data_IF_783040249088
#
_entry.id   IF_783040249088
#
_cell.length_a   1.000
_cell.length_b   1.000
_cell.length_c   1.000
_cell.angle_alpha   90.00
_cell.angle_beta   90.00
_cell.angle_gamma   90.00
#
_symmetry.space_group_name_H-M   'P 1'
#
loop_
_entity.id
_entity.type
_entity.pdbx_description
1 polymer ?
#
# COMPACT_ATOMS: atom_id res chain seq x y z
N UNK A 1 -12.02 7.30 -7.59
CA UNK A 1 -11.35 7.03 -6.88
C UNK A 1 -9.83 7.09 -6.31
N UNK A 2 -9.51 6.44 -7.50
CA UNK A 2 -7.88 6.39 -8.00
C UNK A 2 -6.83 7.73 -8.15
N UNK A 3 -7.82 8.76 -8.53
CA UNK A 3 -7.07 10.22 -8.35
C UNK A 3 -7.22 10.83 -7.05
N UNK A 4 -7.96 10.80 -6.09
CA UNK A 4 -8.63 11.68 -5.33
C UNK A 4 -8.31 11.35 -3.74
N UNK A 5 -8.39 10.07 -3.25
CA UNK A 5 -7.67 9.71 -2.22
C UNK A 5 -8.92 9.68 -1.11
N UNK A 6 -10.10 10.61 -1.11
CA UNK A 6 -11.44 11.03 -0.25
C UNK A 6 -11.51 9.89 0.90
N UNK A 7 -11.54 8.73 0.59
CA UNK A 7 -11.56 7.64 1.65
C UNK A 7 -10.83 7.84 2.91
N UNK A 8 -9.55 8.12 2.11
CA UNK A 8 -8.30 8.02 3.74
C UNK A 8 -8.40 9.41 4.42
N UNK A 9 -8.55 10.52 3.69
CA UNK A 9 -8.93 11.61 3.93
C UNK A 9 -10.05 11.90 4.92
N UNK A 10 -10.93 11.29 4.57
CA UNK A 10 -12.41 11.60 5.38
C UNK A 10 -12.08 10.32 6.60
N UNK A 11 -11.33 9.47 6.35
CA UNK A 11 -11.45 8.37 7.66
C UNK A 11 -10.63 8.79 8.53
N UNK A 12 -9.72 9.60 8.10
CA UNK A 12 -8.16 10.11 9.04
C UNK A 12 -9.37 11.71 9.62
N UNK A 13 -9.43 12.35 8.91
CA UNK A 13 -9.85 13.42 9.69
C UNK A 13 -11.42 13.21 10.62
N UNK A 14 -12.01 12.36 9.89
CA UNK A 14 -13.03 12.07 11.24
C UNK A 14 -12.69 11.45 12.34
N UNK A 15 -11.75 9.96 12.00
CA UNK A 15 -11.67 9.46 13.44
C UNK A 15 -10.76 9.75 14.35
N UNK A 16 -9.92 11.49 13.74
CA UNK A 16 -9.30 11.96 14.65
C UNK A 16 -9.80 12.94 15.02
N UNK A 17 -11.11 13.23 14.97
CA UNK A 17 -12.51 14.05 15.36
C UNK A 17 -12.03 15.48 14.75
N UNK A 18 -11.25 15.86 13.69
CA UNK A 18 -10.76 17.20 12.93
C UNK A 18 -11.96 17.14 12.39
N UNK A 19 -12.81 16.82 11.85
CA UNK A 19 -14.46 17.16 11.21
C UNK A 19 -14.97 16.25 12.00
N UNK A 20 -16.61 16.49 12.27
CA UNK A 20 -17.82 16.30 12.39
C UNK A 20 -18.97 15.47 11.47
N UNK A 21 -17.94 15.31 10.09
CA UNK A 21 -19.04 14.35 9.38
C UNK A 21 -18.15 13.07 8.62
N UNK A 22 -18.96 12.01 8.70
CA UNK A 22 -18.35 10.63 8.42
C UNK A 22 -18.37 10.34 7.09
N UNK A 23 -19.12 11.39 6.28
CA UNK A 23 -18.60 11.74 4.51
C UNK A 23 -17.48 12.24 4.02
N UNK A 24 -16.71 11.71 3.57
CA UNK A 24 -15.25 12.53 3.16
C UNK A 24 -15.92 14.11 2.25
N UNK A 25 -14.95 15.23 2.22
CA UNK A 25 -14.91 16.45 1.99
C UNK A 25 -13.93 17.05 1.02
N UNK A 26 -12.68 16.49 1.59
CA UNK A 26 -11.80 16.44 1.34
C UNK A 26 -11.18 15.67 0.12
N UNK A 27 -10.55 15.89 -0.95
CA UNK A 27 -10.08 15.22 -1.83
C UNK A 27 -8.73 16.05 -2.69
N UNK A 28 -8.40 14.91 -3.55
CA UNK A 28 -7.16 15.67 -4.06
C UNK A 28 -7.15 15.87 -5.64
N UNK A 29 -6.66 17.03 -6.19
CA UNK A 29 -6.77 17.35 -7.47
C UNK A 29 -6.28 18.40 -8.07
N UNK A 30 -5.20 18.59 -8.96
CA UNK A 30 -4.67 19.48 -9.62
C UNK A 30 -5.37 20.53 -10.69
N UNK A 31 -4.51 21.40 -10.56
CA UNK A 31 -4.64 21.69 -12.01
C UNK A 31 -2.66 21.56 -12.77
N UNK A 32 -2.30 21.69 -13.94
CA UNK A 32 -1.04 22.16 -14.57
C UNK A 32 -0.09 22.44 -13.80
N UNK A 33 -0.47 23.55 -13.30
CA UNK A 33 0.30 24.77 -12.90
C UNK A 33 0.85 24.33 -10.95
N UNK A 34 0.04 22.81 -10.75
CA UNK A 34 0.31 22.36 -9.47
C UNK A 34 -0.77 23.24 -8.62
N UNK A 35 -1.95 24.07 -8.89
CA UNK A 35 -2.84 24.38 -8.51
C UNK A 35 -4.10 23.57 -7.77
N UNK A 36 -3.72 23.15 -6.42
CA UNK A 36 -5.58 22.77 -5.73
C UNK A 36 -6.32 22.81 -6.31
N UNK A 37 -7.10 22.09 -6.80
CA UNK A 37 -8.50 22.02 -7.12
C UNK A 37 -9.67 21.37 -6.44
N UNK A 38 -11.07 22.24 -6.13
CA UNK A 38 -12.04 22.05 -6.11
C UNK A 38 -12.57 20.05 -6.91
N UNK A 39 -12.90 19.57 -7.32
CA UNK A 39 -13.84 18.47 -7.96
C UNK A 39 -15.33 18.53 -7.72
N UNK A 40 -16.01 18.94 -8.16
CA UNK A 40 -17.41 18.79 -8.72
C UNK A 40 -18.32 17.29 -9.24
N UNK A 41 -19.20 16.86 -8.80
CA UNK A 41 -19.96 15.73 -9.46
C UNK A 41 -19.99 16.32 -11.24
N UNK A 42 -20.05 15.68 -11.63
CA UNK A 42 -20.92 16.04 -13.33
C UNK A 42 -21.89 15.55 -12.86
N UNK A 43 -22.92 14.70 -12.22
CA UNK A 43 -24.30 14.55 -12.12
C UNK A 43 -24.34 15.11 -11.22
N UNK A 44 -25.89 15.38 -11.17
CA UNK A 44 -26.37 15.27 -9.30
C UNK A 44 -26.21 14.28 -8.54
N UNK A 45 -25.26 14.65 -7.21
CA UNK A 45 -24.53 13.82 -6.75
C UNK A 45 -26.07 12.65 -6.02
N UNK A 46 -26.43 11.32 -6.08
CA UNK A 46 -27.51 10.42 -5.42
C UNK A 46 -26.77 9.80 -4.19
N UNK A 47 -27.42 10.24 -3.10
CA UNK A 47 -27.10 9.97 -1.82
C UNK A 47 -27.24 8.53 -1.19
N UNK A 48 -28.14 8.29 -2.23
CA UNK A 48 -28.69 6.80 -1.75
C UNK A 48 -27.17 5.16 -2.29
N UNK A 49 -26.94 6.42 -3.56
CA UNK A 49 -25.64 5.31 -4.22
C UNK A 49 -24.22 5.70 -2.95
N UNK A 50 -23.77 6.87 -2.40
CA UNK A 50 -22.93 6.80 -1.66
C UNK A 50 -22.33 8.46 -2.30
N UNK A 51 -22.91 8.77 -3.62
CA UNK A 51 -22.36 9.95 -4.10
C UNK A 51 -22.05 11.49 -3.27
N UNK A 52 -21.22 11.79 -3.60
CA UNK A 52 -20.67 13.35 -2.92
C UNK A 52 -20.81 14.33 -4.09
N UNK A 53 -21.12 15.76 -3.91
CA UNK A 53 -21.52 16.75 -4.81
C UNK A 53 -20.27 17.34 -4.90
N UNK A 54 -19.62 16.95 -4.44
CA UNK A 54 -17.87 17.75 -4.52
C UNK A 54 -16.97 17.29 -2.94
N UNK A 55 -15.38 17.77 -3.37
CA UNK A 55 -14.56 17.44 -2.60
C UNK A 55 -13.51 18.52 -2.98
N UNK A 56 -13.21 18.84 -2.05
CA UNK A 56 -12.65 20.50 -1.39
C UNK A 56 -10.98 19.99 -1.38
N UNK A 57 -10.16 20.99 -2.02
CA UNK A 57 -8.55 20.58 -1.69
C UNK A 57 -8.01 20.39 -0.03
N UNK A 58 -7.18 20.32 0.04
CA UNK A 58 -6.97 20.45 1.67
C UNK A 58 -6.51 21.59 2.12
N UNK A 59 -6.86 22.32 3.37
CA UNK A 59 -6.72 23.85 3.19
C UNK A 59 -5.55 23.35 3.38
N UNK A 60 -4.55 24.73 3.49
CA UNK A 60 -3.18 24.74 4.66
C UNK A 60 -2.65 24.75 5.99
N UNK A 61 -2.09 24.10 5.69
CA UNK A 61 -2.12 22.80 7.39
C UNK A 61 -1.70 24.40 8.95
N UNK A 62 -1.78 25.51 8.16
CA UNK A 62 -1.10 26.73 9.11
C UNK A 62 -2.42 27.28 9.62
N UNK A 63 -3.43 27.21 8.70
CA UNK A 63 -5.04 27.28 8.94
C UNK A 63 -5.74 26.71 9.74
N UNK A 64 -5.37 25.48 10.08
CA UNK A 64 -5.91 24.53 10.72
C UNK A 64 -6.15 24.45 12.15
N UNK A 65 -6.81 24.37 12.49
CA UNK A 65 -7.71 24.52 14.46
C UNK A 65 -7.31 22.86 14.91
N UNK A 66 -6.41 22.88 15.79
CA UNK A 66 -6.77 21.17 16.74
C UNK A 66 -8.56 20.90 16.78
N UNK A 67 -9.23 20.16 15.94
CA UNK A 67 -10.60 19.80 16.29
C UNK A 67 -10.78 18.77 17.92
N UNK A 68 -9.71 17.83 17.62
CA UNK A 68 -9.83 16.91 19.02
C UNK A 68 -9.18 17.61 20.36
N UNK A 69 -9.56 18.20 21.22
CA UNK A 69 -9.07 19.55 21.96
C UNK A 69 -8.82 18.01 23.52
N UNK A 70 -9.66 16.85 23.18
CA UNK A 70 -9.63 16.28 24.18
C UNK A 70 -8.32 15.39 24.59
N UNK A 71 -7.87 15.42 23.35
CA UNK A 71 -6.68 13.92 23.20
C UNK A 71 -5.66 14.04 23.77
N UNK A 72 -5.09 15.53 24.77
CA UNK A 72 -5.17 16.21 26.07
C UNK A 72 -4.64 15.29 26.87
N UNK A 73 -5.66 14.37 27.31
CA UNK A 73 -5.68 13.46 28.36
C UNK A 73 -5.54 11.61 27.86
N UNK A 74 -4.87 11.47 26.64
CA UNK A 74 -4.41 10.55 26.81
C UNK A 74 -2.71 10.37 27.90
N UNK A 75 -2.72 9.30 28.06
CA UNK A 75 -1.86 8.94 28.94
C UNK A 75 -0.33 9.37 28.41
N UNK A 76 0.19 10.55 28.71
CA UNK A 76 1.69 10.80 28.03
C UNK A 76 2.77 10.63 29.47
N UNK A 77 3.78 11.39 29.04
CA UNK A 77 4.82 11.74 30.06
C UNK A 77 4.52 12.80 30.83
N UNK A 78 5.54 13.11 31.63
CA UNK A 78 5.46 14.17 32.79
C UNK A 78 5.99 15.74 31.76
N UNK A 79 6.77 15.47 30.87
CA UNK A 79 6.83 16.79 30.14
C UNK A 79 6.20 17.48 28.91
N UNK A 80 6.43 18.71 28.84
CA UNK A 80 5.56 18.89 27.64
C UNK A 80 6.60 19.13 25.85
N UNK A 81 5.67 18.15 25.27
CA UNK A 81 6.29 17.74 24.01
C UNK A 81 7.59 19.36 23.66
N UNK A 82 8.87 18.81 23.47
CA UNK A 82 9.99 20.02 23.14
C UNK A 82 9.87 20.17 21.91
N UNK A 83 10.32 21.13 20.89
CA UNK A 83 10.29 21.97 20.06
C UNK A 83 10.13 20.67 18.64
N UNK A 84 9.67 20.08 17.53
CA UNK A 84 10.10 19.49 16.72
C UNK A 84 11.56 19.55 16.17
N UNK A 85 12.13 17.95 16.32
CA UNK A 85 13.46 18.01 15.95
C UNK A 85 14.08 18.14 17.42
N UNK A 86 14.10 18.31 18.93
CA UNK A 86 14.89 18.75 19.61
C UNK A 86 14.61 17.32 20.30
N UNK A 87 15.98 16.51 20.86
CA UNK A 87 15.89 15.30 21.66
C UNK A 87 15.72 15.79 22.93
N UNK A 88 14.58 14.96 23.85
CA UNK A 88 14.43 15.28 24.98
C UNK A 88 15.44 14.17 26.36
N UNK A 89 16.76 14.71 26.43
CA UNK A 89 17.68 13.63 27.07
C UNK A 89 16.57 13.20 28.30
N UNK A 90 16.02 13.38 28.86
CA UNK A 90 15.10 13.21 30.21
C UNK A 90 14.10 12.09 30.09
N UNK A 91 13.83 11.61 28.55
CA UNK A 91 12.42 10.64 28.30
C UNK A 91 12.63 9.50 28.52
N UNK A 92 11.91 8.75 29.51
CA UNK A 92 11.97 7.33 29.51
C UNK A 92 12.45 6.19 28.23
N UNK A 93 12.97 5.43 28.16
CA UNK A 93 12.90 4.46 27.43
C UNK A 93 11.40 3.47 27.02
N UNK A 94 11.31 3.71 25.58
CA UNK A 94 10.09 2.85 25.59
C UNK A 94 8.37 3.26 26.47
N UNK A 95 8.63 4.76 27.06
CA UNK A 95 7.42 5.58 27.25
C UNK A 95 7.46 6.96 26.61
N UNK A 96 7.18 7.01 25.07
CA UNK A 96 7.32 8.33 24.74
C UNK A 96 6.77 9.01 25.74
N UNK A 97 6.92 10.05 26.07
CA UNK A 97 6.08 11.31 26.90
C UNK A 97 5.36 11.77 25.95
N UNK A 98 4.84 11.38 24.93
CA UNK A 98 3.94 12.34 23.75
C UNK A 98 2.20 11.28 24.01
N UNK A 99 1.62 12.49 24.40
CA UNK A 99 0.37 12.26 23.65
C UNK A 99 0.69 12.97 22.17
N UNK A 100 -0.35 12.65 21.32
CA UNK A 100 0.10 13.27 20.03
C UNK A 100 0.57 14.81 19.98
N UNK A 101 0.34 15.80 20.69
CA UNK A 101 0.71 17.15 21.08
C UNK A 101 -0.28 17.85 21.81
N UNK A 102 0.32 18.69 22.61
CA UNK A 102 -0.79 19.26 23.89
C UNK A 102 -1.91 20.23 22.65
N UNK A 103 -2.91 19.46 22.78
CA UNK A 103 -4.08 19.96 21.70
C UNK A 103 -5.13 20.79 22.81
N UNK A 104 -5.33 21.86 22.92
CA UNK A 104 -5.93 22.12 23.89
C UNK A 104 -5.96 24.23 24.34
N UNK A 105 -7.16 24.70 24.52
CA UNK A 105 -7.00 25.84 24.48
C UNK A 105 -5.92 26.73 25.77
N UNK A 106 -5.63 27.61 24.84
CA UNK A 106 -3.93 27.93 25.86
C UNK A 106 -2.85 27.25 25.33
N UNK A 107 -2.82 25.95 24.46
CA UNK A 107 -1.79 25.49 23.96
C UNK A 107 -0.57 26.47 23.06
N UNK A 108 0.05 27.02 23.20
CA UNK A 108 0.74 27.20 22.05
C UNK A 108 0.63 26.81 20.62
N UNK A 109 0.09 26.02 20.22
CA UNK A 109 -0.04 24.75 19.30
C UNK A 109 -0.94 25.76 18.32
N UNK A 110 -0.91 25.86 17.40
CA UNK A 110 -1.28 26.75 16.35
C UNK A 110 -2.62 25.94 15.41
N UNK A 111 -1.41 24.72 15.09
CA UNK A 111 -2.02 23.94 13.94
C UNK A 111 -2.44 22.79 14.20
N UNK A 112 -3.34 21.78 13.95
CA UNK A 112 -3.88 20.36 13.95
C UNK A 112 -2.79 20.01 12.96
N UNK A 113 -1.84 18.92 13.91
CA UNK A 113 -1.21 18.08 13.49
C UNK A 113 -1.95 16.60 12.56
N UNK A 114 -3.43 16.31 12.44
CA UNK A 114 -4.25 15.78 11.20
C UNK A 114 -3.87 16.11 10.39
N UNK A 115 -4.21 17.84 10.01
CA UNK A 115 -3.96 18.85 8.61
C UNK A 115 -2.75 18.29 8.33
N UNK A 116 -1.57 18.56 9.49
CA UNK A 116 0.04 18.86 8.80
C UNK A 116 0.20 17.19 8.32
N UNK A 117 -0.18 16.15 8.61
CA UNK A 117 0.16 14.82 8.44
C UNK A 117 -0.47 14.34 7.44
N UNK A 118 -1.71 14.64 7.14
CA UNK A 118 -2.58 14.50 5.74
C UNK A 118 -1.51 15.11 4.52
N UNK A 119 -1.35 16.56 4.60
CA UNK A 119 -0.12 17.27 4.05
C UNK A 119 1.37 16.57 3.66
N UNK A 120 1.55 15.90 4.54
CA UNK A 120 2.95 15.33 4.84
C UNK A 120 3.38 14.22 4.60
N UNK A 121 2.21 12.89 4.43
CA UNK A 121 2.17 11.72 4.88
C UNK A 121 1.10 11.51 3.51
N UNK A 122 2.25 10.80 2.42
CA UNK A 122 1.65 10.47 1.09
C UNK A 122 0.92 8.78 1.32
N UNK A 123 0.41 8.44 3.09
CA UNK A 123 0.07 6.81 3.23
C UNK A 123 -0.57 6.54 1.75
N UNK A 124 -1.57 7.11 1.06
CA UNK A 124 -1.93 7.00 0.01
C UNK A 124 -1.87 7.10 -1.74
N UNK A 125 -0.53 7.22 -1.41
CA UNK A 125 0.63 7.53 -2.79
C UNK A 125 0.94 5.93 -2.82
N UNK A 126 0.54 5.47 -3.94
CA UNK A 126 -0.06 6.20 -5.15
C UNK A 126 -1.61 6.18 -5.52
N UNK A 127 -1.46 7.43 -5.93
CA UNK A 127 -2.37 8.42 -6.51
C UNK A 127 -2.25 9.07 -7.93
N UNK A 128 -2.88 8.81 -9.10
CA UNK A 128 -2.72 9.02 -10.60
C UNK A 128 -2.28 10.13 -10.68
N UNK A 129 -1.52 11.13 -9.68
CA UNK A 129 -1.14 12.83 -10.06
C UNK A 129 -0.19 12.50 -10.19
N UNK A 130 0.71 11.85 -9.39
CA UNK A 130 1.99 12.06 -9.35
C UNK A 130 3.08 10.61 -9.66
N UNK A 131 4.32 10.68 -9.95
CA UNK A 131 4.75 9.39 -10.51
C UNK A 131 5.04 8.40 -9.09
N UNK A 132 5.03 7.16 -9.88
CA UNK A 132 5.72 6.00 -8.52
C UNK A 132 6.70 6.41 -7.59
N UNK A 133 6.93 6.24 -6.83
CA UNK A 133 8.51 5.92 -5.94
C UNK A 133 9.53 5.28 -6.94
N UNK A 134 8.91 4.39 -7.85
CA UNK A 134 10.37 4.02 -8.58
C UNK A 134 11.34 3.10 -7.76
N UNK A 135 11.59 2.94 -6.69
CA UNK A 135 13.11 3.13 -6.23
C UNK A 135 13.23 1.84 -5.54
N UNK A 136 12.33 0.67 -5.35
CA UNK A 136 12.08 -0.40 -5.34
C UNK A 136 11.85 -1.47 -6.00
N UNK A 137 12.45 -2.32 -6.07
CA UNK A 137 12.18 -3.84 -6.83
C UNK A 137 10.69 -4.23 -6.81
N UNK A 138 10.10 -4.02 -8.41
CA UNK A 138 8.61 -4.75 -8.24
C UNK A 138 7.77 -3.22 -7.76
N UNK A 139 8.43 -2.09 -7.32
CA UNK A 139 7.48 -0.94 -7.71
C UNK A 139 7.31 0.46 -8.24
N UNK A 140 7.65 -0.46 -9.45
CA UNK A 140 7.66 0.73 -10.74
C UNK A 140 6.39 1.01 -11.45
N UNK A 141 6.12 2.43 -11.55
CA UNK A 141 4.74 2.75 -12.90
C UNK A 141 5.52 4.25 -13.16
N UNK A 142 4.36 4.50 -13.81
CA UNK A 142 4.41 6.11 -14.24
C UNK A 142 3.00 6.84 -13.65
N UNK A 143 2.93 8.12 -13.93
CA UNK A 143 1.16 8.87 -13.42
C UNK A 143 0.70 8.69 -14.66
N UNK A 144 -1.33 9.34 -14.35
CA UNK A 144 -2.44 9.12 -15.09
C UNK A 144 -2.65 7.78 -15.86
N UNK A 145 -2.94 8.24 -16.75
CA UNK A 145 -3.15 7.18 -17.32
C UNK A 145 -2.28 5.82 -17.23
N UNK A 146 -1.03 6.01 -17.96
CA UNK A 146 0.31 5.77 -17.97
C UNK A 146 0.68 4.35 -16.81
N UNK A 147 0.02 5.13 -15.44
CA UNK A 147 -0.03 4.32 -14.07
C UNK A 147 -0.73 3.00 -14.48
N UNK A 148 -0.98 2.41 -14.92
CA UNK A 148 -1.77 1.01 -15.33
C UNK A 148 -1.72 0.82 -16.75
N UNK A 149 -1.61 1.68 -17.40
CA UNK A 149 -1.20 0.93 -18.97
C UNK A 149 -0.52 0.90 -19.69
N UNK A 150 0.72 1.37 -19.26
CA UNK A 150 2.48 1.07 -19.25
C UNK A 150 2.86 0.15 -18.60
N UNK A 151 3.49 -0.71 -18.79
CA UNK A 151 3.61 -2.06 -17.86
C UNK A 151 4.96 -1.69 -17.56
N UNK A 152 5.24 -2.13 -16.45
CA UNK A 152 6.86 -2.47 -15.83
C UNK A 152 6.74 -4.13 -15.62
N UNK A 153 7.86 -4.71 -15.29
CA UNK A 153 8.78 -5.72 -14.95
C UNK A 153 8.63 -5.52 -13.17
N UNK A 154 7.63 -5.74 -12.76
CA UNK A 154 7.23 -5.65 -11.33
C UNK A 154 7.33 -7.12 -10.79
N UNK A 155 6.99 -8.10 -11.22
CA UNK A 155 6.87 -9.22 -10.29
C UNK A 155 7.63 -10.80 -11.22
N UNK A 156 8.43 -11.53 -10.64
CA UNK A 156 8.42 -12.42 -11.36
C UNK A 156 7.40 -14.05 -10.93
N UNK A 157 6.61 -13.80 -10.74
CA UNK A 157 5.54 -14.68 -10.42
C UNK A 157 4.43 -14.57 -11.78
N UNK A 158 4.51 -15.87 -12.16
CA UNK A 158 3.84 -15.58 -13.65
C UNK A 158 1.95 -15.84 -13.21
N UNK A 159 1.92 -16.38 -12.22
CA UNK A 159 0.59 -15.88 -11.86
C UNK A 159 0.05 -14.41 -11.44
N UNK A 160 1.06 -13.58 -11.12
CA UNK A 160 0.47 -12.26 -10.80
C UNK A 160 0.70 -11.35 -11.66
N UNK A 161 1.96 -11.59 -12.80
CA UNK A 161 2.26 -10.57 -13.90
C UNK A 161 2.22 -11.26 -15.13
N UNK A 162 1.12 -12.37 -15.35
CA UNK A 162 0.98 -13.72 -16.49
C UNK A 162 2.63 -13.33 -17.47
N UNK A 163 2.06 -12.88 -18.47
CA UNK A 163 3.18 -12.96 -19.93
C UNK A 163 4.57 -11.81 -19.07
N UNK A 164 4.56 -11.26 -18.38
CA UNK A 164 5.85 -10.26 -17.94
C UNK A 164 6.74 -10.67 -16.91
N UNK A 165 6.27 -11.68 -16.40
CA UNK A 165 7.04 -12.48 -15.43
C UNK A 165 8.66 -12.76 -16.10
N UNK A 166 8.63 -13.46 -17.11
CA UNK A 166 10.08 -13.23 -17.71
C UNK A 166 10.58 -12.31 -17.52
N UNK A 167 10.40 -10.83 -17.66
CA UNK A 167 11.11 -9.46 -17.40
C UNK A 167 11.54 -8.86 -16.36
N UNK A 168 11.40 -9.97 -15.10
CA UNK A 168 12.10 -9.97 -13.66
C UNK A 168 11.11 -8.81 -12.96
N UNK A 169 11.72 -7.94 -12.26
CA UNK A 169 11.08 -6.95 -10.70
C UNK A 169 12.21 -6.40 -11.44
N UNK A 170 12.72 -5.77 -11.79
CA UNK A 170 13.77 -4.65 -12.08
C UNK A 170 13.38 -3.20 -12.62
N UNK A 171 12.32 -3.11 -13.43
CA UNK A 171 11.56 -2.70 -14.14
C UNK A 171 12.72 -1.83 -14.84
N UNK A 172 13.34 -3.10 -15.81
CA UNK A 172 13.73 -2.70 -17.04
C UNK A 172 13.53 -2.60 -18.48
N UNK A 173 14.01 -2.10 -19.05
CA UNK A 173 13.15 -1.63 -20.90
C UNK A 173 13.46 -3.25 -21.50
N UNK A 174 12.65 -3.88 -22.02
CA UNK A 174 12.49 -4.86 -22.88
C UNK A 174 12.10 -4.16 -24.85
N UNK A 175 11.85 -2.44 -24.96
CA UNK A 175 12.12 -2.61 -26.16
C UNK A 175 13.40 -2.50 -27.19
N UNK A 176 12.97 -2.61 -28.05
CA UNK A 176 13.94 -2.54 -29.44
C UNK A 176 14.48 -0.86 -29.21
N UNK A 177 14.20 -0.05 -28.61
CA UNK A 177 14.56 1.68 -28.62
C UNK A 177 16.30 1.75 -28.31
N UNK A 178 17.33 2.01 -29.28
CA UNK A 178 18.35 2.21 -28.77
C UNK A 178 18.77 3.30 -27.93
N UNK A 179 17.23 4.34 -27.70
CA UNK A 179 17.64 5.58 -26.80
C UNK A 179 17.67 5.21 -25.25
N UNK A 180 16.85 3.80 -25.29
CA UNK A 180 16.74 3.46 -23.84
C UNK A 180 17.70 2.36 -23.14
N UNK A 181 18.76 3.13 -22.06
CA UNK A 181 19.99 2.01 -21.39
C UNK A 181 19.03 0.56 -21.40
N UNK A 182 19.23 -0.53 -21.67
CA UNK A 182 18.94 -1.97 -21.05
C UNK A 182 19.91 -1.98 -19.76
N UNK A 183 20.18 -1.28 -18.98
CA UNK A 183 20.86 -2.13 -17.66
C UNK A 183 20.60 -0.73 -16.59
N UNK A 184 19.80 -0.14 -17.52
CA UNK A 184 18.95 0.91 -16.25
C UNK A 184 17.54 0.32 -15.68
N UNK A 185 17.04 0.99 -14.75
CA UNK A 185 15.64 0.46 -13.77
C UNK A 185 14.77 1.89 -13.94
N UNK A 186 13.31 1.47 -13.87
CA UNK A 186 12.52 2.00 -13.75
C UNK A 186 11.95 3.15 -15.27
N UNK A 187 12.28 2.14 -16.24
CA UNK A 187 12.07 1.98 -17.75
C UNK A 187 10.32 0.89 -17.79
N UNK A 188 9.71 1.14 -18.49
CA UNK A 188 8.80 0.27 -19.04
C UNK A 188 8.99 -0.85 -19.36
N UNK A 189 8.69 -2.40 -19.41
CA UNK A 189 9.14 -3.27 -20.55
C UNK A 189 8.76 -2.83 -22.13
N UNK A 190 7.75 -1.66 -22.19
CA UNK A 190 6.80 -1.28 -23.66
C UNK A 190 6.48 0.06 -23.71
N UNK A 191 7.00 0.49 -24.78
CA UNK A 191 6.50 2.14 -24.52
C UNK A 191 5.11 2.07 -25.42
N UNK A 192 4.42 1.36 -24.64
CA UNK A 192 2.61 0.69 -25.37
C UNK A 192 2.08 0.52 -24.06
N UNK A 193 0.62 1.62 -24.72
CA UNK A 193 -0.42 1.48 -23.73
C UNK A 193 -1.41 -0.09 -24.30
N UNK A 194 -1.71 -0.48 -22.86
CA UNK A 194 -2.44 -2.11 -23.04
C UNK A 194 -3.67 -2.20 -21.89
N UNK A 195 -4.98 -3.00 -22.29
CA UNK A 195 -5.69 -2.98 -21.57
C UNK A 195 -5.63 -4.04 -21.07
N UNK A 196 -4.56 -5.18 -20.94
CA UNK A 196 -4.03 -5.93 -20.77
C UNK A 196 -3.67 -5.92 -19.31
N UNK A 197 -4.02 -5.39 -18.14
CA UNK A 197 -3.31 -5.22 -16.77
C UNK A 197 -3.18 -6.32 -15.97
N UNK A 198 -2.04 -6.93 -15.97
CA UNK A 198 -1.52 -7.84 -14.73
C UNK A 198 -1.84 -7.03 -13.44
N UNK A 199 -2.29 -7.79 -12.28
CA UNK A 199 -2.88 -7.66 -11.04
C UNK A 199 -0.95 -7.33 -10.33
N UNK A 200 0.04 -7.64 -10.60
CA UNK A 200 1.33 -7.06 -10.29
C UNK A 200 1.65 -5.27 -11.02
N UNK A 201 0.71 -5.07 -12.02
CA UNK A 201 0.74 -3.42 -11.67
C UNK A 201 0.14 -3.08 -10.90
N UNK A 202 -1.36 -3.52 -10.42
CA UNK A 202 -1.98 -2.90 -9.79
C UNK A 202 -1.39 -2.82 -8.45
N UNK A 203 -0.78 -3.96 -8.17
CA UNK A 203 -0.30 -3.66 -6.62
C UNK A 203 0.90 -2.90 -5.92
N UNK A 204 1.02 -2.32 -6.95
CA UNK A 204 1.80 -0.78 -6.81
C UNK A 204 1.35 -0.08 -6.13
N UNK A 205 0.26 0.12 -6.46
CA UNK A 205 -0.75 1.26 -5.72
C UNK A 205 -1.53 0.34 -4.33
N UNK A 206 -2.03 -0.75 -4.79
CA UNK A 206 -2.99 -0.97 -3.62
C UNK A 206 -2.71 -1.82 -2.87
N UNK A 207 -1.24 -1.74 -2.09
CA UNK A 207 -0.40 -2.58 -1.52
C UNK A 207 0.04 -1.03 -0.25
N UNK A 208 -0.09 -0.11 -0.71
CA UNK A 208 0.66 1.06 0.19
C UNK A 208 0.07 1.16 1.39
N UNK A 209 -1.80 1.45 1.41
CA UNK A 209 -2.40 1.94 2.12
C UNK A 209 -2.26 0.66 3.13
N UNK A 210 -1.31 -0.56 3.74
CA UNK A 210 -1.47 -1.70 4.59
C UNK A 210 -2.93 -2.39 4.31
N UNK A 211 -3.79 -1.51 3.46
CA UNK A 211 -5.23 -2.00 3.08
C UNK A 211 -4.38 -4.02 2.51
N UNK A 212 -5.06 -4.48 3.63
CA UNK A 212 -5.36 -5.58 3.14
C UNK A 212 -5.75 -6.48 2.16
N UNK A 213 -6.71 -5.85 1.17
CA UNK A 213 -7.74 -6.39 0.16
C UNK A 213 -6.86 -7.12 -1.14
N UNK A 214 -5.89 -6.63 -1.28
CA UNK A 214 -4.82 -6.80 -2.48
C UNK A 214 -4.01 -8.36 -1.46
N UNK A 215 -4.12 -7.74 -0.95
CA UNK A 215 -2.63 -9.06 -0.02
C UNK A 215 -4.06 -10.24 0.72
N UNK A 216 -5.06 -10.01 0.45
CA UNK A 216 -6.01 -11.53 0.49
C UNK A 216 -6.15 -11.76 -1.03
N UNK A 217 -5.98 -11.10 -1.74
CA UNK A 217 -6.40 -11.68 -3.51
C UNK A 217 -5.14 -12.95 -3.52
N UNK A 218 -3.82 -12.19 -3.64
CA UNK A 218 -2.43 -12.78 -3.96
C UNK A 218 -2.51 -13.88 -2.31
N UNK A 219 -3.18 -13.89 -1.52
CA UNK A 219 -2.85 -14.84 -0.39
C UNK A 219 -1.64 -14.57 0.10
N UNK A 220 -1.34 -13.34 0.53
CA UNK A 220 0.00 -12.50 1.15
C UNK A 220 0.06 -11.89 1.80
N UNK A 221 0.70 -11.71 2.73
CA UNK A 221 0.57 -10.98 3.97
C UNK A 221 1.56 -10.38 4.37
N UNK A 222 1.99 -9.21 5.23
CA UNK A 222 2.81 -8.24 5.77
C UNK A 222 3.81 -9.55 6.96
N UNK A 223 5.63 -9.58 5.92
CA UNK A 223 6.46 -10.24 6.69
C UNK A 223 6.28 -9.87 8.19
N UNK A 224 6.60 -10.48 9.44
CA UNK A 224 6.39 -10.32 10.80
C UNK A 224 8.07 -9.86 11.33
N UNK A 225 8.84 -9.78 10.24
CA UNK A 225 9.99 -9.28 10.42
C UNK A 225 10.95 -10.33 11.88
N UNK A 226 10.32 -11.13 11.75
CA UNK A 226 10.99 -12.81 12.65
C UNK A 226 11.27 -13.80 12.25
N UNK A 227 9.92 -14.38 11.58
CA UNK A 227 10.55 -15.70 10.92
C UNK A 227 11.22 -15.96 9.99
N UNK A 228 12.63 -16.82 9.72
CA UNK A 228 13.77 -16.96 9.27
C UNK A 228 14.57 -15.45 9.16
N UNK A 229 14.90 -14.81 10.46
CA UNK A 229 15.32 -14.11 10.66
C UNK A 229 16.48 -14.46 10.59
N UNK A 230 17.41 -15.24 10.62
CA UNK A 230 18.80 -15.54 10.50
C UNK A 230 19.72 -15.46 8.88
N UNK A 231 18.32 -15.44 8.08
CA UNK A 231 18.59 -15.15 6.76
C UNK A 231 18.41 -13.94 6.00
N UNK A 232 17.26 -13.00 7.06
CA UNK A 232 17.11 -11.99 6.63
C UNK A 232 17.66 -10.56 7.39
N UNK A 233 18.33 -10.85 8.68
CA UNK A 233 19.48 -10.01 9.43
C UNK A 233 20.83 -10.93 9.15
N UNK A 234 21.70 -9.82 9.44
CA UNK A 234 23.03 -9.72 9.49
C UNK A 234 23.82 -10.88 10.62
N UNK A 235 24.70 -12.02 10.45
CA UNK A 235 25.58 -12.94 11.67
C UNK A 235 25.49 -11.88 12.84
N UNK A 236 25.90 -10.58 12.42
CA UNK A 236 26.22 -9.81 13.35
C UNK A 236 25.75 -8.66 13.49
N UNK A 237 24.79 -7.87 14.66
CA UNK A 237 23.82 -6.89 14.71
C UNK A 237 24.76 -5.58 14.23
N UNK A 238 23.56 -4.91 13.27
CA UNK A 238 24.27 -4.08 12.90
C UNK A 238 23.28 -3.08 13.84
N UNK A 239 24.63 -1.85 14.33
CA UNK A 239 23.91 -0.69 14.78
C UNK A 239 24.62 0.46 14.01
N UNK A 240 23.35 0.70 13.25
CA UNK A 240 23.37 1.94 12.11
C UNK A 240 23.63 3.71 13.01
N UNK A 241 24.35 4.37 12.20
CA UNK A 241 24.66 6.09 12.39
C UNK A 241 23.34 6.30 12.61
N UNK A 242 22.82 7.48 13.11
CA UNK A 242 21.56 8.28 12.60
C UNK A 242 21.60 8.67 11.29
N UNK A 243 22.76 9.10 10.55
CA UNK A 243 22.70 9.57 8.87
C UNK A 243 22.77 8.03 8.18
N UNK A 244 23.04 6.62 8.65
CA UNK A 244 22.43 5.28 8.01
C UNK A 244 21.04 5.11 7.99
N UNK A 245 20.80 5.66 9.55
CA UNK A 245 18.84 5.24 9.78
C UNK A 245 18.53 6.41 8.85
N UNK A 246 18.86 7.70 8.94
CA UNK A 246 17.89 8.37 7.68
C UNK A 246 17.86 7.87 6.61
N UNK A 247 18.68 7.42 6.50
CA UNK A 247 18.91 6.73 4.53
C UNK A 247 18.10 6.12 4.32
N UNK A 248 18.08 4.58 5.64
CA UNK A 248 17.46 3.74 5.40
C UNK A 248 15.97 4.14 5.40
N UNK A 249 15.59 4.69 6.21
CA UNK A 249 14.25 5.14 6.39
C UNK A 249 13.44 5.95 5.44
N UNK A 250 14.12 7.08 4.35
CA UNK A 250 14.10 7.63 3.34
C UNK A 250 13.16 6.54 2.66
N UNK A 251 13.80 5.80 2.28
CA UNK A 251 13.59 4.39 1.22
C UNK A 251 12.16 4.06 1.90
N UNK A 252 12.57 3.01 3.29
CA UNK A 252 11.68 2.15 4.03
C UNK A 252 11.69 2.43 5.12
N UNK A 253 10.53 2.88 5.58
CA UNK A 253 9.60 3.74 6.55
C UNK A 253 9.53 2.73 7.93
N UNK A 254 9.77 1.59 7.53
CA UNK A 254 10.05 0.60 8.60
C UNK A 254 11.31 0.53 9.24
N UNK A 255 11.29 0.38 10.90
CA UNK A 255 12.56 0.74 11.63
C UNK A 255 13.20 -0.03 10.97
N UNK A 256 12.93 -1.22 11.02
CA UNK A 256 13.94 -2.56 10.99
C UNK A 256 14.79 -2.66 9.86
N UNK A 257 14.07 -2.21 8.70
CA UNK A 257 14.77 -2.07 7.52
C UNK A 257 16.24 -1.31 8.13
N UNK A 258 16.37 -0.39 8.99
CA UNK A 258 17.59 0.10 8.98
C UNK A 258 18.63 -0.87 9.72
N UNK A 259 18.45 -1.95 10.11
CA UNK A 259 19.00 -3.38 10.63
C UNK A 259 18.98 -4.20 9.67
N UNK A 260 18.33 -4.19 8.97
CA UNK A 260 17.79 -5.81 8.14
C UNK A 260 18.61 -5.72 7.06
N UNK A 261 18.98 -6.70 6.31
CA UNK A 261 19.54 -7.09 5.04
C UNK A 261 18.65 -6.30 3.74
N UNK A 262 17.32 -6.33 4.38
CA UNK A 262 16.07 -5.63 3.09
C UNK A 262 16.51 -4.08 3.13
N UNK A 263 16.87 -3.31 3.66
CA UNK A 263 17.80 -2.04 3.65
C UNK A 263 18.73 -1.91 2.31
N UNK A 264 19.02 -3.45 1.59
CA UNK A 264 20.19 -3.22 0.60
C UNK A 264 18.76 -3.77 -0.99
N UNK A 265 18.95 -2.86 -1.89
CA UNK A 265 18.25 -3.62 -3.12
C UNK A 265 18.75 -4.09 -4.03
N UNK A 266 19.85 -5.14 -3.92
CA UNK A 266 20.16 -6.09 -4.10
C UNK A 266 19.99 -7.34 -3.24
N UNK A 267 19.96 -7.57 -2.26
CA UNK A 267 19.27 -7.87 -1.15
C UNK A 267 17.47 -8.40 -1.79
N UNK A 268 16.91 -7.48 -1.50
CA UNK A 268 15.16 -7.10 -1.96
C UNK A 268 15.21 -7.96 -2.99
N UNK A 269 15.63 -7.60 -4.24
CA UNK A 269 15.94 -8.16 -5.68
C UNK A 269 15.69 -9.52 -6.02
N UNK A 270 16.59 -10.37 -4.73
CA UNK A 270 16.90 -11.84 -4.66
C UNK A 270 15.82 -12.15 -3.58
N UNK A 271 14.95 -11.60 -2.85
CA UNK A 271 14.38 -11.85 -1.71
C UNK A 271 13.33 -13.54 -2.21
N UNK A 272 13.08 -13.43 -3.29
CA UNK A 272 12.00 -14.27 -3.63
C UNK A 272 12.78 -15.76 -4.06
N UNK A 273 14.01 -15.95 -4.69
CA UNK A 273 14.59 -16.78 -5.26
C UNK A 273 15.75 -17.34 -3.93
N UNK A 274 15.11 -16.96 -2.68
CA UNK A 274 15.95 -17.94 -1.58
C UNK A 274 14.61 -18.74 -1.19
N UNK A 275 13.78 -18.30 -1.58
CA UNK A 275 12.25 -19.80 -1.39
C UNK A 275 12.43 -20.69 -1.07
N UNK A 276 13.11 -21.80 -1.95
CA UNK A 276 13.56 -23.24 -1.79
C UNK A 276 14.48 -23.64 -0.74
N UNK A 277 15.11 -22.53 -0.03
CA UNK A 277 16.24 -22.78 0.66
C UNK A 277 15.26 -22.29 2.49
N UNK A 278 14.50 -21.93 2.06
CA UNK A 278 13.64 -21.47 3.69
C UNK A 278 12.40 -22.64 3.92
N UNK A 279 12.69 -22.35 5.54
CA UNK A 279 11.79 -23.39 5.87
C UNK A 279 10.85 -22.88 6.24
N UNK A 280 10.65 -21.95 7.21
CA UNK A 280 9.13 -21.64 7.79
C UNK A 280 7.59 -21.12 6.84
N UNK A 281 8.35 -19.93 5.19
CA UNK A 281 7.98 -19.16 5.10
C UNK A 281 8.28 -19.01 3.55
N UNK A 282 7.28 -18.40 2.38
CA UNK A 282 7.70 -18.30 1.32
C UNK A 282 7.37 -16.54 1.06
N UNK A 283 8.33 -16.49 0.16
CA UNK A 283 8.12 -14.85 0.26
C UNK A 283 7.62 -14.45 -1.07
N UNK A 284 6.98 -13.30 -1.39
CA UNK A 284 6.44 -12.54 -2.56
C UNK A 284 7.76 -11.95 -3.21
N UNK A 285 7.33 -11.73 -4.53
CA UNK A 285 8.56 -10.78 -5.55
C UNK A 285 8.39 -9.44 -5.49
N UNK A 286 7.42 -8.75 -5.28
CA UNK A 286 7.25 -7.41 -5.11
C UNK A 286 7.39 -6.99 -3.92
N UNK A 287 8.23 -5.84 -3.37
CA UNK A 287 8.53 -5.08 -2.55
C UNK A 287 8.17 -3.53 -2.48
N UNK A 288 6.76 -2.93 -2.66
CA UNK A 288 6.35 -1.85 -2.41
C UNK A 288 6.88 -1.27 -1.14
N UNK A 289 7.36 -0.24 -1.45
CA UNK A 289 7.89 0.60 -0.04
C UNK A 289 9.04 0.06 0.72
N UNK A 290 9.51 -1.16 -0.13
CA UNK A 290 10.66 -2.21 0.44
C UNK A 290 10.59 -2.71 1.25
N UNK A 291 8.88 -3.12 1.42
CA UNK A 291 8.38 -4.08 2.12
C UNK A 291 8.68 -5.51 1.56
N UNK A 292 8.60 -6.71 2.84
CA UNK A 292 8.73 -7.79 2.65
C UNK A 292 6.86 -8.58 2.95
N UNK A 293 6.80 -9.46 1.85
CA UNK A 293 5.64 -9.91 1.84
C UNK A 293 5.66 -11.20 1.72
N UNK A 294 4.99 -12.01 2.55
CA UNK A 294 4.90 -13.76 2.79
C UNK A 294 3.50 -14.48 2.56
N UNK A 295 3.67 -15.59 1.79
CA UNK A 295 2.62 -16.34 1.30
C UNK A 295 1.60 -16.65 2.54
N UNK A 296 0.91 -17.23 2.32
CA UNK A 296 -0.48 -17.57 3.43
C UNK A 296 -0.77 -18.60 3.37
N UNK A 297 -0.34 -19.69 3.67
CA UNK A 297 -0.93 -21.00 3.89
C UNK A 297 -1.48 -21.35 4.10
N UNK A 298 -2.71 -22.39 4.02
CA UNK A 298 -3.59 -23.17 4.73
C UNK A 298 -2.98 -24.18 6.21
N UNK A 299 -3.61 -23.76 7.52
CA UNK A 299 -3.07 -24.35 8.83
C UNK A 299 -4.29 -24.82 9.45
N UNK A 300 -3.76 -25.76 10.19
CA UNK A 300 -4.41 -26.39 11.53
C UNK A 300 -4.63 -25.39 12.45
N UNK A 301 -5.22 -25.72 13.67
CA UNK A 301 -4.82 -24.78 15.13
C UNK A 301 -3.70 -25.05 15.83
N UNK A 302 -2.96 -26.04 15.03
CA UNK A 302 -1.63 -26.07 15.80
C UNK A 302 -0.69 -25.72 14.87
N UNK A 303 -0.79 -25.10 13.51
CA UNK A 303 0.00 -24.79 12.44
C UNK A 303 0.59 -25.35 11.66
N UNK A 304 0.09 -26.69 11.19
CA UNK A 304 0.35 -27.99 10.33
C UNK A 304 -0.02 -27.16 9.12
N UNK A 305 0.94 -27.88 8.38
CA UNK A 305 0.22 -27.29 6.88
C UNK A 305 -0.61 -28.10 6.59
N UNK A 306 -1.51 -27.67 5.64
CA UNK A 306 -2.62 -28.66 5.52
C UNK A 306 -2.87 -28.76 3.93
N UNK A 307 -2.98 -29.31 2.90
CA UNK A 307 -3.41 -29.94 1.83
C UNK A 307 -4.65 -29.68 1.56
N UNK A 308 -5.19 -29.60 -0.05
CA UNK A 308 -6.28 -29.73 -0.46
C UNK A 308 -7.53 -30.62 0.35
N UNK A 309 -7.21 -31.66 0.62
CA UNK A 309 -8.14 -32.32 1.17
C UNK A 309 -8.08 -32.22 2.95
N UNK A 310 -7.29 -30.83 3.38
CA UNK A 310 -7.26 -30.59 5.17
C UNK A 310 -6.43 -32.20 5.52
N UNK A 311 -5.17 -32.87 4.91
CA UNK A 311 -4.12 -33.79 5.44
C UNK A 311 -3.21 -33.21 5.47
N UNK A 312 -2.10 -33.21 6.58
CA UNK A 312 -1.12 -32.64 7.37
C UNK A 312 -0.48 -33.18 6.02
N UNK A 313 0.26 -32.28 5.76
CA UNK A 313 1.36 -32.22 4.87
C UNK A 313 2.75 -32.45 6.29
N UNK A 314 3.49 -33.23 5.53
CA UNK A 314 5.01 -33.53 6.49
C UNK A 314 5.97 -32.49 6.73
N UNK A 315 6.19 -32.05 7.95
CA UNK A 315 7.03 -30.82 7.56
C UNK A 315 8.42 -31.15 7.27
N UNK A 316 8.90 -32.00 7.22
CA UNK A 316 9.72 -33.12 6.80
C UNK A 316 10.04 -32.79 4.96
N UNK A 317 9.48 -32.27 4.79
CA UNK A 317 8.87 -32.67 2.75
C UNK A 317 9.30 -31.57 2.40
N UNK A 318 10.44 -31.69 1.48
CA UNK A 318 11.27 -30.48 0.75
C UNK A 318 10.18 -29.66 -0.41
N UNK A 319 9.08 -30.56 -0.61
CA UNK A 319 8.16 -30.30 -1.51
C UNK A 319 6.64 -29.20 -0.66
N UNK A 320 6.95 -29.39 0.53
CA UNK A 320 5.55 -29.25 1.54
C UNK A 320 5.04 -27.88 0.95
N UNK A 321 5.73 -26.87 0.72
CA UNK A 321 4.93 -25.62 0.21
C UNK A 321 4.03 -25.60 -1.18
N UNK A 322 4.94 -26.54 -2.12
CA UNK A 322 4.09 -26.68 -2.94
C UNK A 322 2.76 -27.97 -2.57
N UNK A 323 2.48 -28.68 -1.74
CA UNK A 323 1.63 -29.38 -1.82
C UNK A 323 0.09 -28.87 -0.85
N UNK A 324 1.20 -27.76 0.21
CA UNK A 324 0.23 -27.00 1.02
C UNK A 324 -0.70 -26.15 0.43
N UNK A 325 -1.98 -25.87 0.83
CA UNK A 325 -2.81 -24.95 -0.19
C UNK A 325 -2.52 -23.35 0.31
N UNK A 326 -1.65 -22.97 -0.36
CA UNK A 326 -1.74 -21.28 -0.65
C UNK A 326 -3.14 -20.28 -0.74
N UNK A 327 -3.20 -19.67 0.13
CA UNK A 327 -4.42 -18.90 0.45
C UNK A 327 -4.73 -17.76 -0.59
N UNK A 328 -4.51 -18.29 -1.77
CA UNK A 328 -4.83 -17.37 -2.56
C UNK A 328 -5.97 -17.40 -3.48
N UNK A 329 -6.65 -15.96 -3.39
CA UNK A 329 -8.05 -16.44 -4.18
C UNK A 329 -7.96 -17.08 -5.31
N UNK A 330 -9.48 -17.53 -5.72
CA UNK A 330 -9.61 -18.64 -6.40
C UNK A 330 -9.76 -18.08 -8.09
N UNK A 331 -9.93 -17.46 -8.14
CA UNK A 331 -10.52 -16.37 -9.48
C UNK A 331 -8.94 -16.10 -9.72
N UNK A 332 -7.83 -16.09 -9.62
CA UNK A 332 -6.49 -15.36 -9.23
C UNK A 332 -5.99 -16.56 -9.41
N UNK A 333 -5.80 -17.87 -9.09
CA UNK A 333 -5.90 -19.25 -9.51
C UNK A 333 -6.02 -19.75 -10.60
N UNK A 334 -7.49 -19.70 -11.17
CA UNK A 334 -7.54 -19.42 -12.09
C UNK A 334 -7.54 -18.54 -13.40
N UNK A 335 -6.40 -17.96 -13.11
CA UNK A 335 -5.82 -16.94 -13.77
C UNK A 335 -6.67 -15.81 -14.60
N UNK A 336 -7.97 -15.31 -13.57
CA UNK A 336 -8.20 -13.61 -13.71
C UNK A 336 -7.59 -12.44 -12.76
N UNK A 337 -7.24 -11.37 -13.32
CA UNK A 337 -6.40 -10.21 -12.89
C UNK A 337 -7.55 -9.33 -12.38
N UNK A 338 -7.53 -8.20 -11.98
CA UNK A 338 -8.39 -7.35 -10.98
C UNK A 338 -8.90 -6.58 -12.20
N UNK A 339 -8.29 -6.25 -13.36
CA UNK A 339 -9.86 -5.72 -14.40
C UNK A 339 -10.15 -6.57 -15.35
N UNK A 340 -10.39 -8.05 -15.12
CA UNK A 340 -11.14 -8.99 -15.17
C UNK A 340 -12.77 -8.91 -14.24
N UNK A 341 -12.52 -8.06 -13.14
CA UNK A 341 -13.58 -7.79 -12.33
C UNK A 341 -14.18 -6.10 -12.00
N UNK A 342 -12.85 -5.24 -12.22
CA UNK A 342 -12.73 -3.63 -11.79
C UNK A 342 -12.65 -3.09 -13.37
N UNK A 343 -13.78 -2.88 -13.78
CA UNK A 343 -14.03 -2.66 -15.30
C UNK A 343 -14.23 -0.88 -15.18
N UNK A 344 -13.63 -0.51 -16.77
CA UNK A 344 -14.23 0.86 -17.11
C UNK A 344 -14.71 2.01 -15.91
N UNK A 345 -15.96 1.57 -15.38
CA UNK A 345 -16.47 2.58 -14.40
C UNK A 345 -16.13 2.46 -13.02
N UNK A 346 -15.32 1.58 -12.68
CA UNK A 346 -14.71 1.30 -11.11
C UNK A 346 -13.28 1.83 -11.51
N UNK A 347 -12.83 1.91 -12.76
CA UNK A 347 -11.20 2.47 -12.71
C UNK A 347 -11.30 3.99 -13.31
N UNK A 348 -12.37 4.53 -14.68
CA UNK A 348 -12.17 5.61 -14.94
C UNK A 348 -12.65 6.38 -14.75
N UNK A 349 -13.87 5.69 -13.93
CA UNK A 349 -15.00 6.36 -13.09
C UNK A 349 -16.30 6.96 -13.54
N UNK A 350 -17.36 6.80 -12.88
CA UNK A 350 -18.70 7.00 -13.78
C UNK A 350 -19.28 8.62 -13.79
N UNK A 351 -18.37 9.43 -13.38
CA UNK A 351 -18.69 11.12 -13.30
C UNK A 351 -18.92 11.14 -12.02
N UNK A 352 -19.56 10.31 -10.74
CA UNK A 352 -19.56 10.54 -10.38
C UNK A 352 -18.75 10.75 -8.95
N UNK A 353 -18.70 11.57 -7.78
CA UNK A 353 -17.48 10.96 -6.92
C UNK A 353 -18.21 10.06 -5.66
N UNK A 354 -17.34 9.69 -5.51
CA UNK A 354 -17.42 8.58 -4.28
C UNK A 354 -16.72 8.88 -3.13
N UNK A 355 -17.23 8.70 -2.05
CA UNK A 355 -16.50 8.60 -0.42
C UNK A 355 -16.33 7.48 -0.08
N UNK A 356 -16.39 6.11 -0.34
CA UNK A 356 -16.16 4.78 -0.14
C UNK A 356 -15.77 4.22 -1.51
N UNK A 357 -14.81 3.27 -1.51
CA UNK A 357 -14.37 2.25 -2.36
C UNK A 357 -15.52 1.37 -2.91
N UNK A 358 -15.76 0.88 -1.79
CA UNK A 358 -17.66 -0.23 -2.24
C UNK A 358 -18.39 0.75 -2.91
N UNK A 359 -18.22 2.02 -2.85
CA UNK A 359 -19.59 2.50 -3.44
C UNK A 359 -19.70 3.14 -5.03
N UNK A 360 -17.88 2.59 -5.62
CA UNK A 360 -17.58 2.98 -6.80
C UNK A 360 -17.07 1.12 -7.22
N UNK A 361 -17.53 0.33 -6.45
CA UNK A 361 -17.43 -0.86 -7.33
C UNK A 361 -18.80 -1.50 -8.33
N UNK A 362 -19.19 -1.88 -9.31
CA UNK A 362 -19.79 -2.18 -10.08
C UNK A 362 -20.41 -3.54 -9.97
N UNK A 363 -19.26 -4.20 -10.22
CA UNK A 363 -19.73 -5.61 -9.99
C UNK A 363 -19.27 -6.72 -8.34
N UNK A 364 -20.37 -6.75 -8.16
CA UNK A 364 -20.66 -7.76 -6.97
C UNK A 364 -20.59 -8.92 -7.10
N UNK A 365 -19.88 -9.85 -5.55
CA UNK A 365 -19.71 -11.17 -5.81
C UNK A 365 -21.19 -11.68 -6.73
N UNK A 366 -22.26 -11.05 -6.13
CA UNK A 366 -23.92 -11.67 -6.35
C UNK A 366 -24.25 -11.34 -8.22
N UNK A 367 -23.53 -10.41 -8.55
CA UNK A 367 -23.75 -10.16 -10.37
C UNK A 367 -23.28 -11.64 -10.56
N UNK A 368 -22.39 -12.43 -10.20
CA UNK A 368 -21.82 -14.02 -10.53
C UNK A 368 -22.45 -14.90 -10.07
N UNK A 369 -22.50 -15.05 -8.85
CA UNK A 369 -22.85 -15.93 -8.23
C UNK A 369 -24.02 -15.90 -7.33
N UNK A 370 -24.74 -14.46 -7.34
CA UNK A 370 -26.31 -14.58 -7.26
C UNK A 370 -26.11 -14.66 -5.63
N UNK A 371 -27.17 -13.93 -4.95
CA UNK A 371 -27.95 -13.36 -3.86
C UNK A 371 -28.39 -14.85 -3.05
N UNK A 372 -27.96 -15.12 -1.56
CA UNK A 372 -28.98 -15.59 -1.32
C UNK A 372 -30.29 -16.13 -1.37
N UNK A 373 -31.31 -15.41 -1.93
CA UNK A 373 -32.38 -15.37 -2.34
C UNK A 373 -32.31 -15.54 -3.92
N UNK A 374 -31.68 -15.40 -4.75
CA UNK A 374 -31.73 -15.46 -5.96
C UNK A 374 -30.24 -15.77 -6.96
N UNK A 375 -30.22 -16.69 -7.88
CA UNK A 375 -29.09 -17.52 -8.69
C UNK A 375 -28.86 -15.97 -9.33
N UNK A 376 -27.57 -15.60 -10.03
CA UNK A 376 -27.22 -14.63 -10.89
C UNK A 376 -27.66 -14.30 -11.92
N UNK A 377 -28.29 -13.66 -12.42
CA UNK A 377 -28.72 -13.65 -13.54
C UNK A 377 -28.26 -13.69 -15.20
#
# INVERSE_FOLDING_TARGET
>A
MMAHGAMLWGAALYNNGVVPFKDPRFGEAYAPDGTPLRMVSVNKADPAKGELPSLDPLPRFEIGQPGNMLRIFERGGRFPPALPGTPQPLQEPGKPDKGLSPRGLGTLNRTDPVWLNLQKTRLLDPLLWMLGTNDHPGDYRSSGCTACHVLYANDRDPVHSGGLARHGNEGRSATGDPTIPKDERGHPVHHTLTSAIPTSQCIVCHIHPGTTVTNTYLGTLWWDNETEGERLYPKVQRNPTEEQRLEGLARNPEEAATRGLWSDYDFLKEVSAMNPTLEKVQFADFHGHGWLFRNVYKRDREGNLLDEHGAIVSPTDPERFRKAVHLKDIHLERGMHCVDCHFEQDSHGSGALHGSVRDAVEIACEDCHGSVRERAS
#
